data_IF_103950740538
#
_entry.id   IF_103950740538
#
_cell.length_a   1.000
_cell.length_b   1.000
_cell.length_c   1.000
_cell.angle_alpha   90.00
_cell.angle_beta   90.00
_cell.angle_gamma   90.00
#
_symmetry.space_group_name_H-M   'P 1'
#
loop_
_entity.id
_entity.type
_entity.pdbx_description
1 polymer ?
#
# COMPACT_ATOMS: atom_id res chain seq x y z
N UNK A 1 -15.78 5.86 13.58
CA UNK A 1 -14.51 5.49 12.75
C UNK A 1 -14.03 5.57 14.32
N UNK A 2 -13.05 4.65 15.07
CA UNK A 2 -12.47 3.84 15.29
C UNK A 2 -12.75 2.83 16.32
N UNK A 3 -13.56 2.01 16.33
CA UNK A 3 -13.90 1.13 17.42
C UNK A 3 -13.86 -0.22 17.28
N UNK A 4 -12.72 -1.20 17.65
CA UNK A 4 -12.45 -2.37 17.41
C UNK A 4 -10.58 -2.71 18.09
N UNK A 5 -10.82 -4.42 17.79
CA UNK A 5 -9.32 -4.73 18.59
C UNK A 5 -8.21 -4.39 18.18
N UNK A 6 -8.29 -3.60 16.70
CA UNK A 6 -7.24 -2.78 15.84
C UNK A 6 -6.62 -1.56 15.93
N UNK A 7 -7.31 -1.03 17.08
CA UNK A 7 -7.43 0.44 16.94
C UNK A 7 -5.68 1.10 17.27
N UNK A 8 -4.94 0.39 17.87
CA UNK A 8 -3.51 1.23 18.04
C UNK A 8 -2.60 0.46 16.56
N UNK A 9 -2.96 -0.29 15.74
CA UNK A 9 -2.41 -0.93 15.33
C UNK A 9 -2.73 -0.18 13.37
N UNK A 10 -1.32 -0.31 12.73
CA UNK A 10 -1.12 0.21 11.47
C UNK A 10 -1.95 -0.27 10.85
N UNK A 11 -2.41 0.05 9.40
CA UNK A 11 -2.58 -0.76 8.29
C UNK A 11 -1.54 -1.18 7.57
N UNK A 12 -1.43 -2.14 6.86
CA UNK A 12 -0.09 -2.79 5.71
C UNK A 12 -1.09 -1.63 4.84
N UNK A 13 0.08 -1.27 3.69
CA UNK A 13 0.01 -0.54 2.42
C UNK A 13 1.17 -0.41 2.27
N UNK A 14 1.09 0.00 0.98
CA UNK A 14 2.23 -0.10 0.02
C UNK A 14 2.23 1.33 -1.05
N UNK A 15 3.26 1.76 -1.10
CA UNK A 15 2.99 3.35 -1.95
C UNK A 15 4.55 3.22 -2.36
N UNK A 16 4.29 3.44 -3.62
CA UNK A 16 5.16 3.41 -5.12
C UNK A 16 5.57 5.01 -5.18
N UNK A 17 7.36 5.61 -5.35
CA UNK A 17 7.04 6.88 -5.55
C UNK A 17 8.45 6.94 -6.65
N UNK A 18 8.55 7.66 -7.62
CA UNK A 18 9.11 7.73 -8.67
C UNK A 18 10.32 8.43 -8.57
N UNK A 19 11.19 8.87 -8.82
CA UNK A 19 12.68 9.76 -9.05
C UNK A 19 12.62 11.08 -8.81
N UNK A 20 11.39 11.12 -9.50
CA UNK A 20 10.99 12.85 -8.92
C UNK A 20 10.22 13.23 -7.70
N UNK A 21 9.89 12.04 -6.89
CA UNK A 21 8.89 12.16 -5.63
C UNK A 21 7.97 12.00 -6.26
N UNK A 22 6.57 11.88 -6.99
CA UNK A 22 5.93 12.17 -7.15
C UNK A 22 5.13 10.35 -6.75
N UNK A 23 4.32 10.04 -5.94
CA UNK A 23 3.30 8.98 -6.16
C UNK A 23 2.57 8.37 -7.74
N UNK A 24 3.26 7.10 -7.43
CA UNK A 24 2.64 6.49 -8.65
C UNK A 24 1.77 5.72 -8.63
N UNK A 25 2.03 4.58 -7.41
CA UNK A 25 1.27 3.74 -7.05
C UNK A 25 0.74 3.95 -5.49
N UNK A 26 -0.35 3.85 -4.81
CA UNK A 26 -0.74 3.55 -3.73
C UNK A 26 -1.75 1.97 -3.24
N UNK A 27 -1.48 1.24 -2.39
CA UNK A 27 -2.40 0.04 -2.13
C UNK A 27 -2.66 0.11 -0.52
N UNK A 28 -3.91 0.16 -0.46
CA UNK A 28 -3.83 -0.17 1.21
C UNK A 28 -4.65 -1.56 1.49
N UNK A 29 -4.18 -2.60 2.13
CA UNK A 29 -4.81 -3.59 2.50
C UNK A 29 -6.03 -3.70 3.33
N UNK A 30 -7.39 -4.69 3.06
CA UNK A 30 -8.12 -4.46 3.38
C UNK A 30 -8.36 -4.81 4.87
N UNK A 31 -7.47 -5.88 5.15
CA UNK A 31 -7.24 -6.84 6.17
C UNK A 31 -6.15 -6.83 6.64
N UNK A 32 -5.17 -6.99 7.79
CA UNK A 32 -3.85 -7.43 7.89
C UNK A 32 -3.52 -8.61 7.31
N UNK A 33 -4.27 -9.84 7.57
CA UNK A 33 -4.26 -11.22 7.24
C UNK A 33 -3.74 -11.19 6.16
N UNK A 34 -4.20 -9.99 4.72
CA UNK A 34 -3.48 -10.42 3.56
C UNK A 34 -2.43 -9.52 3.53
N UNK A 35 -1.71 -10.26 2.39
CA UNK A 35 -0.40 -9.19 1.64
C UNK A 35 -1.32 -8.52 0.62
N UNK A 36 -0.12 -7.39 0.68
CA UNK A 36 -0.62 -6.59 -0.78
C UNK A 36 -0.02 -7.34 -2.13
N UNK A 37 -0.54 -6.66 -3.49
CA UNK A 37 -0.03 -7.23 -4.78
C UNK A 37 0.86 -6.66 -5.51
N UNK A 38 2.37 -7.32 -4.68
CA UNK A 38 3.87 -7.18 -5.24
C UNK A 38 4.00 -7.07 -6.68
N UNK A 39 3.20 -8.22 -7.42
CA UNK A 39 2.78 -7.56 -9.11
C UNK A 39 2.67 -6.51 -9.57
N UNK A 40 1.61 -6.10 -9.19
CA UNK A 40 0.94 -4.54 -9.41
C UNK A 40 2.09 -3.64 -8.90
N UNK A 41 2.41 -3.11 -8.03
CA UNK A 41 3.88 -2.66 -7.59
C UNK A 41 5.16 -2.44 -8.52
N UNK A 42 5.63 -3.44 -8.92
CA UNK A 42 6.32 -3.56 -9.69
C UNK A 42 6.29 -3.19 -11.46
N UNK A 43 5.16 -3.88 -12.07
CA UNK A 43 4.39 -3.08 -12.93
C UNK A 43 4.05 -1.89 -12.66
N UNK A 44 3.98 -0.74 -11.88
CA UNK A 44 4.15 0.43 -11.77
C UNK A 44 4.91 1.10 -12.01
N UNK A 45 6.31 0.47 -11.35
CA UNK A 45 7.91 0.66 -11.73
C UNK A 45 8.61 0.74 -12.76
N UNK A 46 7.90 -0.33 -13.49
CA UNK A 46 7.91 -0.61 -15.10
C UNK A 46 7.56 0.26 -16.33
N UNK A 47 6.29 0.93 -15.99
CA UNK A 47 5.55 1.53 -16.89
C UNK A 47 6.02 3.32 -17.00
N UNK A 48 6.54 3.56 -15.71
CA UNK A 48 7.18 5.22 -15.69
C UNK A 48 8.81 5.19 -16.73
#
# INVERSE_FOLDING_TARGET
MTDGQMKSLLSRAVVVIDEHGKVIYTEQVKELSHEPNYAAEIVALKIT
#
